data_IF_008902606451
#
_entry.id   IF_008902606451
#
_cell.length_a   1.000
_cell.length_b   1.000
_cell.length_c   1.000
_cell.angle_alpha   90.00
_cell.angle_beta   90.00
_cell.angle_gamma   90.00
#
_symmetry.space_group_name_H-M   'P 1'
#
loop_
_entity.id
_entity.type
_entity.pdbx_description
1 polymer ?
#
# COMPACT_ATOMS: atom_id res chain seq x y z
N UNK A 1 19.89 9.16 -19.83
CA UNK A 1 19.81 7.87 -19.76
C UNK A 1 19.37 7.66 -18.22
N UNK A 2 18.76 7.34 -17.20
CA UNK A 2 18.75 7.48 -15.55
C UNK A 2 19.73 5.68 -15.35
N UNK A 3 20.72 6.26 -14.68
CA UNK A 3 21.16 5.17 -14.73
C UNK A 3 20.56 4.58 -12.83
N UNK A 4 20.18 3.38 -12.75
CA UNK A 4 20.05 2.86 -11.46
C UNK A 4 21.43 2.85 -10.39
N UNK A 5 21.29 3.90 -9.61
CA UNK A 5 22.10 3.88 -8.78
C UNK A 5 22.23 2.82 -7.44
N UNK A 6 21.05 1.91 -7.18
CA UNK A 6 21.07 1.16 -6.53
C UNK A 6 20.29 -0.40 -6.94
N UNK A 7 21.20 -1.41 -6.44
CA UNK A 7 20.53 -2.45 -6.20
C UNK A 7 20.20 -3.52 -5.14
N UNK A 8 19.51 -3.92 -5.11
CA UNK A 8 18.07 -3.46 -5.67
C UNK A 8 17.35 -2.22 -5.87
N UNK A 9 16.94 -2.09 -6.79
CA UNK A 9 16.33 -0.67 -7.02
C UNK A 9 15.39 -0.09 -5.65
N UNK A 10 15.47 0.83 -5.58
CA UNK A 10 14.78 2.05 -4.41
C UNK A 10 13.49 1.35 -4.14
N UNK A 11 12.59 1.46 -4.68
CA UNK A 11 11.14 0.87 -5.19
C UNK A 11 11.25 -0.61 -4.66
N UNK A 12 12.19 -1.25 -4.82
CA UNK A 12 11.82 -2.70 -4.31
C UNK A 12 12.24 -2.68 -2.53
N UNK A 13 13.30 -2.22 -2.66
CA UNK A 13 13.76 -1.86 -1.30
C UNK A 13 12.68 -1.22 -0.37
N UNK A 14 11.66 -0.24 -0.73
CA UNK A 14 10.75 0.28 -0.11
C UNK A 14 9.55 -0.75 0.40
N UNK A 15 9.04 -1.28 -0.53
CA UNK A 15 8.21 -2.48 -0.44
C UNK A 15 8.67 -3.37 0.52
N UNK A 16 10.00 -4.08 0.13
CA UNK A 16 10.42 -5.20 1.78
C UNK A 16 10.30 -4.40 2.64
N UNK A 17 10.79 -3.27 3.05
CA UNK A 17 11.03 -2.28 4.40
C UNK A 17 9.68 -2.72 5.02
N UNK A 18 8.43 -2.33 4.22
CA UNK A 18 7.60 -2.07 4.19
C UNK A 18 6.35 -3.47 4.72
N UNK A 19 6.74 -4.48 3.90
CA UNK A 19 6.41 -5.95 4.29
C UNK A 19 6.52 -6.15 5.39
N UNK A 20 7.90 -6.23 5.63
CA UNK A 20 8.42 -6.23 7.08
C UNK A 20 7.92 -6.11 8.25
N UNK A 21 8.13 -4.86 7.80
CA UNK A 21 7.35 -3.64 9.37
C UNK A 21 5.89 -3.89 9.39
N UNK A 22 5.06 -4.41 8.32
CA UNK A 22 3.58 -4.65 8.69
C UNK A 22 3.30 -5.93 9.41
N UNK A 23 4.54 -7.08 9.24
CA UNK A 23 4.27 -8.25 9.69
C UNK A 23 4.54 -8.30 11.25
N UNK A 24 5.90 -7.76 11.27
CA UNK A 24 6.36 -7.84 12.58
C UNK A 24 5.70 -6.93 13.32
N UNK A 25 4.72 -6.20 13.31
CA UNK A 25 3.58 -4.84 13.82
C UNK A 25 2.21 -6.16 14.17
N UNK A 26 2.17 -7.24 12.93
CA UNK A 26 0.88 -7.38 12.26
C UNK A 26 -0.60 -6.41 12.64
N UNK A 27 0.26 -5.65 11.45
CA UNK A 27 -0.55 -4.56 11.36
C UNK A 27 -1.70 -4.84 9.96
N UNK A 28 -3.27 -4.64 10.48
CA UNK A 28 -4.29 -5.22 9.73
C UNK A 28 -4.85 -3.72 8.52
N UNK A 29 -4.45 -2.47 9.08
CA UNK A 29 -5.29 -1.72 8.41
C UNK A 29 -3.89 -0.81 7.90
N UNK A 30 -3.74 -0.14 6.51
CA UNK A 30 -2.21 0.52 6.15
C UNK A 30 -3.19 2.03 5.18
N UNK A 31 -2.61 3.34 5.61
CA UNK A 31 -3.15 4.13 4.74
C UNK A 31 -2.07 4.53 3.62
N UNK A 32 -1.60 4.78 2.55
CA UNK A 32 -0.54 5.20 1.94
C UNK A 32 -0.69 6.76 1.16
N UNK A 33 -0.40 7.91 1.98
CA UNK A 33 -0.32 9.09 1.71
C UNK A 33 0.57 9.87 1.02
N UNK A 34 -0.18 10.57 -0.38
CA UNK A 34 -0.13 10.54 -1.58
C UNK A 34 0.88 9.14 -2.33
N UNK A 35 -0.27 8.40 -2.49
CA UNK A 35 -0.29 7.07 -2.86
C UNK A 35 0.05 7.33 -4.58
N UNK A 36 -0.11 8.62 -4.84
CA UNK A 36 -0.02 8.74 -6.55
C UNK A 36 -0.47 7.51 -7.60
N UNK A 37 0.38 6.89 -8.50
CA UNK A 37 -0.22 6.23 -9.30
C UNK A 37 -0.78 4.59 -8.86
N UNK A 38 -0.38 4.35 -7.42
CA UNK A 38 -0.68 2.98 -6.73
C UNK A 38 0.41 1.95 -6.72
N UNK A 39 1.20 2.51 -7.49
CA UNK A 39 2.39 1.60 -7.82
C UNK A 39 2.44 0.72 -6.37
N UNK A 40 2.88 1.21 -5.81
CA UNK A 40 3.69 0.97 -3.90
C UNK A 40 2.59 0.37 -3.84
N UNK A 41 1.50 0.58 -3.34
CA UNK A 41 0.02 -0.42 -2.47
C UNK A 41 0.21 -1.45 -3.60
N UNK A 42 0.31 -1.23 -4.82
CA UNK A 42 0.08 -2.94 -5.78
C UNK A 42 0.82 -3.61 -5.38
N UNK A 43 2.47 -3.23 -4.97
CA UNK A 43 3.81 -4.19 -5.39
C UNK A 43 3.11 -4.96 -3.59
N UNK A 44 2.42 -4.05 -3.08
CA UNK A 44 2.27 -4.59 -1.79
C UNK A 44 1.18 -6.04 -1.58
N UNK A 45 0.36 -5.74 -2.28
CA UNK A 45 -0.53 -6.69 -1.97
C UNK A 45 -0.02 -8.36 -2.64
N UNK A 46 0.70 -7.93 -3.46
CA UNK A 46 1.41 -9.02 -4.33
C UNK A 46 2.45 -9.59 -3.38
N UNK A 47 2.46 -9.16 -2.16
CA UNK A 47 3.56 -10.14 -1.05
C UNK A 47 2.27 -10.66 0.14
N UNK A 48 2.87 -11.77 0.40
CA UNK A 48 2.03 -11.82 1.73
C UNK A 48 2.27 -10.89 3.12
N UNK A 49 1.24 -10.59 3.60
CA UNK A 49 1.38 -9.48 4.28
C UNK A 49 -0.15 -10.03 5.36
N UNK A 50 -0.37 -9.42 6.45
CA UNK A 50 -1.75 -9.33 7.47
C UNK A 50 -2.69 -8.62 7.04
N UNK A 51 -2.19 -7.21 6.32
CA UNK A 51 -3.05 -6.50 5.80
C UNK A 51 -4.62 -7.03 5.77
N UNK A 52 -5.88 -6.33 6.05
CA UNK A 52 -7.02 -6.45 6.11
C UNK A 52 -7.73 -5.14 4.89
N UNK A 53 -7.59 -4.06 5.33
CA UNK A 53 -7.49 -3.01 4.80
C UNK A 53 -6.43 -2.08 4.35
N UNK A 54 -6.75 -1.68 3.19
CA UNK A 54 -5.59 -0.89 2.35
C UNK A 54 -6.29 0.42 2.25
N UNK A 55 -5.33 1.77 2.03
CA UNK A 55 -6.24 2.95 1.37
C UNK A 55 -4.88 3.95 0.91
N UNK A 56 -5.90 4.39 -0.56
CA UNK A 56 -4.72 5.21 -0.76
C UNK A 56 -5.24 6.68 -0.93
N UNK A 57 -4.87 7.61 -0.35
CA UNK A 57 -4.64 8.84 -0.68
C UNK A 57 -4.20 9.86 -1.35
N UNK A 58 -4.73 10.27 -2.03
CA UNK A 58 -3.51 11.58 -2.97
C UNK A 58 -4.54 12.92 -3.56
N UNK A 59 -4.20 14.13 -3.89
CA UNK A 59 -4.82 15.23 -4.54
C UNK A 59 -4.80 15.11 -6.01
N UNK A 60 -3.98 13.58 -6.39
CA UNK A 60 -4.35 13.78 -7.81
C UNK A 60 -5.23 12.82 -8.71
N UNK A 61 -6.31 13.04 -8.92
CA UNK A 61 -7.69 11.87 -9.95
C UNK A 61 -6.79 11.64 -10.69
N UNK A 62 -5.93 12.90 -11.52
CA UNK A 62 -5.73 11.73 -12.39
C UNK A 62 -4.37 10.34 -12.35
N UNK A 63 -3.34 10.53 -11.09
CA UNK A 63 -3.29 9.23 -10.01
C UNK A 63 -3.93 8.71 -9.62
N UNK A 64 -5.10 8.95 -9.16
CA UNK A 64 -6.13 7.82 -8.36
C UNK A 64 -6.98 7.05 -9.32
N UNK A 65 -7.11 7.74 -10.69
CA UNK A 65 -7.71 6.68 -12.05
C UNK A 65 -6.43 5.70 -12.50
N UNK A 66 -5.17 5.89 -12.03
CA UNK A 66 -4.18 5.30 -12.62
C UNK A 66 -4.21 4.01 -11.48
N UNK A 67 -4.11 4.68 -10.34
CA UNK A 67 -4.17 3.81 -8.95
C UNK A 67 -5.38 2.72 -9.41
N UNK A 68 -6.39 2.88 -9.45
CA UNK A 68 -7.72 2.24 -8.95
C UNK A 68 -6.92 0.77 -10.01
N UNK A 69 -6.86 1.54 -11.24
CA UNK A 69 -6.73 0.21 -12.54
C UNK A 69 -5.48 -0.69 -11.83
N UNK A 70 -4.64 0.02 -11.38
CA UNK A 70 -3.66 -1.18 -10.81
C UNK A 70 -4.29 -1.51 -9.95
N UNK A 71 -4.68 -1.31 -8.30
CA UNK A 71 -4.87 -1.75 -7.40
C UNK A 71 -6.42 -2.53 -7.44
N UNK A 72 -6.99 -3.29 -8.37
CA UNK A 72 -7.85 -4.36 -9.02
C UNK A 72 -7.17 -5.32 -9.54
N UNK A 73 -6.47 -4.99 -10.16
CA UNK A 73 -5.22 -5.90 -11.23
C UNK A 73 -4.73 -6.55 -9.84
N UNK A 74 -4.07 -6.13 -8.74
CA UNK A 74 -3.09 -6.38 -8.13
C UNK A 74 -4.07 -7.00 -7.28
N UNK A 75 -5.10 -7.07 -6.39
CA UNK A 75 -6.29 -7.82 -5.75
C UNK A 75 -6.47 -8.95 -6.52
N UNK A 76 -6.81 -8.91 -7.91
CA UNK A 76 -7.44 -9.94 -8.80
C UNK A 76 -5.97 -11.13 -8.49
N UNK A 77 -4.76 -10.74 -8.54
CA UNK A 77 -4.09 -11.62 -8.65
C UNK A 77 -3.79 -11.80 -7.39
N UNK A 78 -3.71 -11.59 -6.31
CA UNK A 78 -3.63 -11.89 -4.85
C UNK A 78 -4.86 -13.21 -4.19
N UNK A 79 -5.90 -12.75 -5.32
CA UNK A 79 -7.12 -13.45 -5.01
C UNK A 79 -7.33 -14.81 -5.76
N UNK A 80 -6.62 -14.65 -7.04
CA UNK A 80 -6.26 -16.25 -7.68
C UNK A 80 -4.87 -16.97 -7.29
N UNK A 81 -3.98 -16.59 -6.46
CA UNK A 81 -2.99 -16.54 -5.92
C UNK A 81 -3.10 -17.66 -4.64
N UNK A 82 -4.26 -17.12 -4.12
CA UNK A 82 -5.02 -17.39 -2.55
C UNK A 82 -5.68 -18.80 -2.47
N UNK A 83 -6.34 -18.53 -4.07
CA UNK A 83 -7.27 -19.70 -4.31
C UNK A 83 -6.65 -21.05 -4.90
N UNK A 84 -5.55 -20.88 -5.53
CA UNK A 84 -5.10 -21.74 -6.34
C UNK A 84 -4.13 -22.52 -5.29
N UNK A 85 -4.03 -22.08 -3.89
CA UNK A 85 -2.76 -22.85 -2.83
C UNK A 85 -3.82 -23.52 -2.09
N UNK A 86 -4.94 -23.82 -2.16
CA UNK A 86 -5.71 -24.87 -1.48
C UNK A 86 -5.80 -24.33 0.21
N UNK A 87 -5.28 -23.70 0.82
CA UNK A 87 -5.49 -23.10 1.79
C UNK A 87 -6.68 -23.59 2.61
N UNK A 88 -6.69 -24.28 3.73
CA UNK A 88 -8.36 -24.08 4.51
C UNK A 88 -8.34 -22.63 5.88
N UNK A 89 -7.00 -22.11 5.66
CA UNK A 89 -6.92 -20.81 6.26
C UNK A 89 -7.56 -19.77 6.12
N UNK A 90 -9.20 -19.11 6.37
CA UNK A 90 -9.57 -18.22 5.89
C UNK A 90 -9.02 -17.09 4.59
N UNK A 91 -9.01 -17.05 3.59
CA UNK A 91 -8.33 -16.35 2.59
C UNK A 91 -8.51 -14.97 2.82
N UNK A 92 -8.21 -14.27 3.57
CA UNK A 92 -8.81 -12.43 3.85
C UNK A 92 -7.94 -12.05 2.64
N UNK A 93 -9.21 -11.60 1.92
CA UNK A 93 -8.96 -10.52 0.67
C UNK A 93 -8.34 -9.21 1.35
N UNK A 94 -7.42 -8.52 0.85
CA UNK A 94 -7.32 -7.14 1.26
C UNK A 94 -8.36 -5.86 0.78
N UNK A 95 -9.13 -5.38 1.49
CA UNK A 95 -10.19 -4.37 0.90
C UNK A 95 -9.61 -3.12 0.36
N UNK A 96 -9.68 -2.84 -0.95
CA UNK A 96 -8.83 -1.39 -1.17
C UNK A 96 -9.94 -0.41 -1.32
N UNK A 97 -9.18 0.88 -0.59
CA UNK A 97 -10.02 2.10 -1.05
C UNK A 97 -9.19 2.94 -1.63
N UNK A 98 -9.73 4.29 -2.46
CA UNK A 98 -8.88 5.41 -2.70
C UNK A 98 -9.76 6.68 -2.48
N UNK A 99 -8.93 7.76 -1.93
CA UNK A 99 -9.24 8.81 -1.18
C UNK A 99 -8.69 10.08 -2.68
N UNK A 100 -9.61 10.33 -2.54
CA UNK A 100 -8.99 12.46 -3.65
C UNK A 100 -9.47 13.03 -2.43
N UNK A 101 -7.99 14.16 -1.84
CA UNK A 101 -7.98 14.95 -0.65
C UNK A 101 -6.58 15.31 -0.41
N UNK A 102 -6.56 16.25 0.40
CA UNK A 102 -5.02 16.80 0.78
C UNK A 102 -5.05 16.07 1.95
N UNK A 103 -3.51 15.12 2.41
CA UNK A 103 -3.31 14.54 3.37
C UNK A 103 -3.00 15.55 4.81
N UNK A 104 -2.76 17.22 4.22
CA UNK A 104 -3.16 18.20 5.20
C UNK A 104 -4.21 18.44 5.68
N UNK A 105 -5.36 18.21 5.28
CA UNK A 105 -6.43 18.16 5.91
C UNK A 105 -7.04 16.69 6.57
N UNK A 106 -7.57 17.32 7.84
CA UNK A 106 -8.14 16.22 8.70
C UNK A 106 -9.33 15.01 8.10
N UNK A 107 -9.46 14.46 7.89
CA UNK A 107 -10.57 13.31 7.85
C UNK A 107 -10.91 11.86 8.74
N UNK A 108 -11.47 11.85 9.30
CA UNK A 108 -11.95 10.92 10.25
C UNK A 108 -12.36 9.79 9.58
N UNK A 109 -12.32 9.32 8.27
CA UNK A 109 -12.41 8.16 7.66
C UNK A 109 -11.23 7.73 7.66
N UNK A 110 -9.68 8.30 7.81
CA UNK A 110 -8.87 7.79 7.51
C UNK A 110 -8.18 7.77 9.14
N UNK A 111 -9.05 7.87 9.50
CA UNK A 111 -8.49 7.99 11.53
C UNK A 111 -8.05 6.43 11.71
N UNK A 112 -7.02 6.05 13.01
CA UNK A 112 -7.22 4.72 13.56
C UNK A 112 -6.65 4.08 12.28
N UNK A 113 -5.76 3.86 11.57
CA UNK A 113 -4.75 3.07 10.99
C UNK A 113 -3.93 2.42 11.86
N UNK A 114 -3.48 1.32 11.77
CA UNK A 114 -2.41 0.92 12.33
C UNK A 114 -0.86 1.17 11.54
N UNK A 115 -0.96 1.76 10.76
CA UNK A 115 0.28 2.01 9.67
C UNK A 115 -0.41 2.84 8.76
N UNK A 116 0.67 4.16 8.88
CA UNK A 116 0.61 5.41 7.58
C UNK A 116 1.71 5.17 6.90
N UNK A 117 1.69 4.71 5.72
CA UNK A 117 3.25 5.41 5.06
C UNK A 117 3.14 6.59 4.34
N UNK A 118 4.23 7.24 3.91
CA UNK A 118 4.29 8.34 2.96
C UNK A 118 5.28 8.71 2.56
N UNK A 119 5.28 7.77 1.12
CA UNK A 119 6.53 7.92 0.38
C UNK A 119 6.59 8.81 -0.73
N UNK A 120 7.62 9.60 -0.75
CA UNK A 120 8.56 10.43 -1.40
C UNK A 120 7.49 11.87 -1.54
N UNK A 121 6.28 12.18 -0.40
CA UNK A 121 6.58 13.71 -0.43
C UNK A 121 7.79 14.88 0.49
N UNK A 122 8.49 13.98 1.28
CA UNK A 122 9.43 15.09 1.80
C UNK A 122 10.71 14.24 1.37
N UNK A 123 11.57 13.65 0.51
CA UNK A 123 12.83 13.23 0.18
C UNK A 123 13.44 12.19 1.34
N UNK A 124 11.75 11.87 1.65
CA UNK A 124 12.37 10.80 2.67
C UNK A 124 11.13 9.90 3.05
N UNK A 125 11.88 8.44 3.42
CA UNK A 125 10.51 7.91 3.80
C UNK A 125 9.81 7.56 5.02
N UNK A 126 8.86 7.57 5.43
CA UNK A 126 8.13 7.35 6.90
C UNK A 126 7.10 6.13 6.91
N UNK A 127 7.37 5.13 7.57
CA UNK A 127 6.26 4.70 8.25
C UNK A 127 5.65 5.17 9.50
N UNK A 128 4.51 5.91 9.43
CA UNK A 128 3.86 6.74 10.50
C UNK A 128 3.18 5.09 11.39
N UNK A 129 3.81 5.22 12.75
CA UNK A 129 3.29 4.46 13.37
C UNK A 129 1.81 5.25 14.47
N UNK A 130 0.35 4.84 14.03
CA UNK A 130 -0.31 5.25 15.21
C UNK A 130 0.22 4.99 16.82
N UNK A 131 0.29 5.34 17.98
CA UNK A 131 0.25 4.95 19.18
C UNK A 131 -1.37 4.95 19.46
#
# INVERSE_FOLDING_TARGET
MEKALFNPPLSKQSVEFAVRHINELHATTLVDFSCGSGSHLASLLEHPTTLKKVVGADISRKGLTRAAKIHNRALMTSLHQKLSKKSLMQTVVPTAMLYDGSITDFDSLLYRFDIGTCLELYKGKFILRNA
#
